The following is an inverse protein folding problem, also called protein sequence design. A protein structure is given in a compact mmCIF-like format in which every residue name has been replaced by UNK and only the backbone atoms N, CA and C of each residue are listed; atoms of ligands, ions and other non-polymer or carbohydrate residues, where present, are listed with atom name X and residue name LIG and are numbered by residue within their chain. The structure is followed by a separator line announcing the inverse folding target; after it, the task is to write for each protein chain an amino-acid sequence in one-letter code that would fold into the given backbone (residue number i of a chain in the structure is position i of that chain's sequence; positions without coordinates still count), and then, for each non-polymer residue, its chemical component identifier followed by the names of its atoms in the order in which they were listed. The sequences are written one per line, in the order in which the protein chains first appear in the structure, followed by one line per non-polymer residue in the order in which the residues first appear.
data_IF_595429227255
#
_entry.id   IF_595429227255
#
_cell.length_a   1.000
_cell.length_b   1.000
_cell.length_c   1.000
_cell.angle_alpha   90.00
_cell.angle_beta   90.00
_cell.angle_gamma   90.00
#
_symmetry.space_group_name_H-M   'P 1'
#
loop_
_entity.id
_entity.type
_entity.pdbx_description
1 polymer ?
#
# COMPACT_ATOMS: atom_id res chain seq x y z
N UNK A 1 14.13 -60.03 14.30
CA UNK A 1 15.18 -60.30 15.34
C UNK A 1 16.42 -59.80 14.64
N UNK A 2 17.05 -58.57 14.76
CA UNK A 2 17.46 -58.08 16.24
C UNK A 2 17.68 -56.24 15.89
N UNK A 3 17.05 -55.76 17.56
CA UNK A 3 17.17 -54.39 17.90
C UNK A 3 18.66 -54.35 17.63
N UNK A 4 19.07 -52.96 17.53
CA UNK A 4 20.31 -52.32 18.17
C UNK A 4 19.89 -50.97 18.30
N UNK A 5 19.63 -50.76 19.84
CA UNK A 5 19.78 -49.55 20.73
C UNK A 5 21.03 -49.30 20.64
N UNK A 6 21.48 -47.94 19.88
CA UNK A 6 22.77 -46.71 20.68
C UNK A 6 22.38 -45.72 21.27
N UNK A 7 22.74 -46.32 22.75
CA UNK A 7 22.29 -44.68 23.49
C UNK A 7 23.03 -43.78 23.88
N UNK A 8 22.13 -42.43 24.22
CA UNK A 8 22.34 -41.08 24.43
C UNK A 8 23.86 -40.46 24.87
N UNK A 9 24.08 -39.39 24.86
CA UNK A 9 24.80 -38.54 25.32
C UNK A 9 24.24 -37.21 25.81
N UNK A 10 23.77 -37.11 27.11
CA UNK A 10 23.41 -35.88 27.56
C UNK A 10 24.64 -34.87 27.61
N UNK A 11 24.43 -34.06 26.80
CA UNK A 11 25.36 -32.38 27.64
C UNK A 11 24.17 -31.69 27.97
N UNK A 12 24.31 -31.53 29.45
CA UNK A 12 23.75 -30.31 30.49
C UNK A 12 24.38 -29.45 30.51
N UNK A 13 24.20 -28.26 30.03
CA UNK A 13 24.60 -26.97 30.24
C UNK A 13 23.81 -25.87 30.83
N UNK A 14 24.13 -25.91 32.06
CA UNK A 14 23.55 -25.28 32.91
C UNK A 14 23.40 -23.27 32.46
N UNK A 15 22.30 -22.77 33.35
CA UNK A 15 22.07 -21.84 33.21
C UNK A 15 23.47 -20.40 33.13
N UNK A 16 23.11 -19.83 31.77
CA UNK A 16 24.13 -18.59 31.86
C UNK A 16 23.30 -17.89 31.58
N UNK A 17 22.92 -16.80 32.54
CA UNK A 17 22.50 -15.08 32.68
C UNK A 17 22.62 -14.44 31.19
N UNK A 18 21.02 -14.24 30.75
CA UNK A 18 21.26 -13.22 29.99
C UNK A 18 22.02 -11.93 30.48
N UNK A 19 23.29 -11.62 29.57
CA UNK A 19 23.61 -10.22 29.57
C UNK A 19 23.58 -10.43 28.27
N UNK A 20 22.95 -8.68 28.05
CA UNK A 20 22.64 -8.13 27.16
C UNK A 20 23.97 -7.22 26.84
N UNK A 21 25.33 -7.64 25.31
CA UNK A 21 26.05 -7.87 24.90
C UNK A 21 25.35 -7.51 23.47
N UNK A 22 25.15 -6.29 23.24
CA UNK A 22 24.66 -5.55 21.79
C UNK A 22 25.83 -5.81 20.84
N UNK A 23 25.90 -7.39 20.46
CA UNK A 23 26.98 -7.46 19.58
C UNK A 23 25.69 -7.86 18.31
N UNK A 24 24.81 -6.82 17.40
CA UNK A 24 23.96 -6.67 16.24
C UNK A 24 24.81 -7.88 15.20
N UNK A 25 24.31 -9.61 15.38
CA UNK A 25 24.81 -9.93 14.69
C UNK A 25 23.43 -10.05 13.41
N UNK A 26 24.37 -9.44 11.91
CA UNK A 26 23.40 -9.43 10.67
C UNK A 26 23.46 -10.89 10.55
N UNK A 27 22.07 -10.58 9.59
CA UNK A 27 21.61 -12.30 9.21
C UNK A 27 22.56 -12.67 8.22
N UNK A 28 22.95 -14.27 8.39
CA UNK A 28 23.78 -14.86 7.58
C UNK A 28 23.88 -14.28 5.77
N UNK A 29 22.38 -14.31 5.62
CA UNK A 29 22.08 -13.92 3.88
C UNK A 29 22.34 -12.66 3.86
N UNK A 30 22.45 -11.98 4.76
CA UNK A 30 23.19 -10.15 4.67
C UNK A 30 24.55 -10.11 4.35
N UNK A 31 24.98 -11.06 5.52
CA UNK A 31 26.72 -10.71 5.70
C UNK A 31 27.45 -11.74 4.13
N UNK A 32 26.65 -12.66 3.86
CA UNK A 32 27.20 -12.98 2.48
C UNK A 32 26.86 -12.22 1.34
N UNK A 33 25.87 -11.48 1.73
CA UNK A 33 26.04 -10.63 0.06
C UNK A 33 27.20 -9.27 0.53
N UNK A 34 26.67 -9.04 1.53
CA UNK A 34 28.04 -8.06 1.97
C UNK A 34 29.34 -8.62 1.41
N UNK A 35 29.67 -9.77 1.88
CA UNK A 35 30.74 -10.15 1.40
C UNK A 35 31.40 -10.02 0.11
N UNK A 36 30.20 -10.62 -0.76
CA UNK A 36 30.38 -10.62 -2.26
C UNK A 36 30.25 -9.48 -3.05
N UNK A 37 29.79 -8.35 -2.37
CA UNK A 37 30.20 -7.03 -2.85
C UNK A 37 31.43 -6.29 -2.40
N UNK A 38 32.19 -6.18 -2.68
CA UNK A 38 33.07 -5.38 -3.15
C UNK A 38 32.50 -3.92 -2.84
N UNK A 39 32.69 -3.24 -2.00
CA UNK A 39 31.94 -1.59 -2.13
C UNK A 39 32.73 -0.88 -3.57
N UNK A 40 32.14 -0.31 -3.71
CA UNK A 40 32.58 0.51 -5.33
C UNK A 40 32.69 1.70 -4.90
N UNK A 41 32.56 2.33 -4.13
CA UNK A 41 32.87 3.77 -3.48
C UNK A 41 34.01 3.63 -2.26
N UNK A 42 34.98 4.71 -2.41
CA UNK A 42 35.60 4.23 -1.08
C UNK A 42 35.38 4.92 -0.25
N UNK A 43 35.44 4.71 0.75
CA UNK A 43 34.97 5.34 2.13
C UNK A 43 35.26 6.86 2.56
N UNK A 44 35.73 7.52 1.32
CA UNK A 44 35.94 8.87 1.08
C UNK A 44 34.69 9.54 0.58
N UNK A 45 34.37 8.35 -0.28
CA UNK A 45 33.69 8.46 -1.63
C UNK A 45 31.99 8.95 -0.59
N UNK A 46 32.07 7.49 0.31
CA UNK A 46 30.99 7.55 0.73
C UNK A 46 30.34 8.66 1.92
N UNK A 47 31.82 9.16 2.86
CA UNK A 47 31.97 10.25 3.92
C UNK A 47 31.05 11.35 3.20
N UNK A 48 31.51 11.35 2.07
CA UNK A 48 31.41 13.01 0.87
C UNK A 48 29.69 13.06 0.43
N UNK A 49 29.32 11.89 0.17
CA UNK A 49 28.03 11.56 -0.25
C UNK A 49 27.14 12.22 0.74
N UNK A 50 27.24 11.56 2.15
CA UNK A 50 26.59 11.53 3.54
C UNK A 50 26.42 13.23 3.57
N UNK A 51 27.58 13.82 3.65
CA UNK A 51 28.05 14.72 4.01
C UNK A 51 26.88 15.98 3.23
N UNK A 52 26.95 15.70 1.68
CA UNK A 52 26.16 16.11 1.00
C UNK A 52 24.55 16.09 0.99
N UNK A 53 24.24 14.99 1.45
CA UNK A 53 22.88 14.91 1.72
C UNK A 53 22.33 15.61 2.63
N UNK A 54 23.46 15.74 4.05
CA UNK A 54 23.30 16.33 5.16
C UNK A 54 22.97 17.88 4.89
N UNK A 55 23.64 18.48 4.15
CA UNK A 55 24.03 19.68 3.96
C UNK A 55 22.74 20.24 3.12
N UNK A 56 22.40 19.32 1.88
CA UNK A 56 21.41 20.15 1.15
C UNK A 56 19.63 20.00 2.39
N UNK A 57 20.03 19.05 3.06
CA UNK A 57 18.42 19.25 3.91
C UNK A 57 18.88 20.16 5.05
N UNK A 58 20.09 20.74 5.46
CA UNK A 58 20.03 22.53 6.31
C UNK A 58 19.63 23.64 5.33
N UNK A 59 20.40 23.42 4.08
CA UNK A 59 20.06 24.65 2.87
C UNK A 59 18.42 24.69 2.86
N UNK A 60 18.17 23.53 2.62
CA UNK A 60 16.45 23.36 2.48
C UNK A 60 15.67 24.07 3.38
N UNK A 61 15.44 23.29 4.95
CA UNK A 61 15.81 24.53 5.91
C UNK A 61 15.86 25.63 6.12
N UNK A 62 16.89 26.31 5.54
CA UNK A 62 17.35 27.39 5.36
C UNK A 62 16.50 28.28 4.60
N UNK A 63 16.34 28.17 3.90
CA UNK A 63 15.69 28.14 2.16
C UNK A 63 14.11 28.98 2.73
N UNK A 64 13.62 27.78 3.43
CA UNK A 64 12.04 28.02 4.07
C UNK A 64 12.29 29.34 5.07
N UNK A 65 12.84 29.52 5.84
CA UNK A 65 13.12 30.30 6.54
C UNK A 65 13.40 31.99 6.34
N UNK A 66 13.60 32.04 5.14
CA UNK A 66 14.16 33.89 4.19
C UNK A 66 13.15 33.78 3.25
N UNK A 67 12.40 33.20 3.02
CA UNK A 67 11.22 33.25 1.77
C UNK A 67 10.06 34.14 2.30
N UNK A 68 9.82 34.63 3.55
CA UNK A 68 8.70 35.09 4.88
C UNK A 68 9.15 36.15 4.90
N UNK A 69 9.27 37.18 3.47
CA UNK A 69 9.27 38.66 3.39
C UNK A 69 9.47 38.76 2.22
N UNK A 70 8.44 39.63 1.29
CA UNK A 70 7.97 40.14 0.32
C UNK A 70 7.40 40.63 -0.59
N UNK A 71 6.00 41.23 -0.58
CA UNK A 71 5.48 41.41 -1.59
C UNK A 71 4.11 42.72 -1.98
N UNK A 72 4.68 43.56 -1.25
CA UNK A 72 3.65 44.68 -1.75
C UNK A 72 3.50 44.65 -3.13
N UNK A 73 2.29 44.21 -3.40
CA UNK A 73 1.66 44.74 -4.70
C UNK A 73 0.12 45.60 -4.08
N UNK A 74 0.08 46.72 -4.46
CA UNK A 74 -1.32 47.63 -3.98
C UNK A 74 -2.17 47.03 -4.99
N UNK A 75 -3.03 46.97 -5.31
CA UNK A 75 -4.35 47.08 -6.34
C UNK A 75 -6.12 47.44 -5.46
N UNK A 76 -6.50 48.85 -5.92
CA UNK A 76 -7.41 49.61 -5.05
C UNK A 76 -9.23 48.63 -5.43
N UNK A 77 -10.15 48.55 -4.75
CA UNK A 77 -11.31 47.79 -5.24
C UNK A 77 -12.31 48.76 -3.76
N UNK A 78 -12.47 49.77 -3.73
CA UNK A 78 -13.78 50.74 -3.65
C UNK A 78 -14.97 49.35 -2.78
N UNK A 79 -15.91 49.91 -1.98
CA UNK A 79 -17.26 50.05 -1.73
C UNK A 79 -17.71 48.82 -0.65
N UNK A 80 -18.58 48.35 0.24
CA UNK A 80 -19.32 50.03 1.01
C UNK A 80 -19.41 49.20 2.52
N UNK A 81 -19.59 51.03 2.97
CA UNK A 81 -19.44 50.86 3.85
C UNK A 81 -20.78 51.51 4.56
N UNK A 82 -21.32 50.60 5.17
CA UNK A 82 -23.17 50.55 5.78
C UNK A 82 -23.08 51.06 7.29
N UNK A 83 -23.29 52.31 7.31
CA UNK A 83 -24.08 52.96 8.47
C UNK A 83 -25.09 51.96 9.01
N UNK A 84 -24.47 51.61 10.68
CA UNK A 84 -25.72 51.65 12.16
C UNK A 84 -25.47 52.51 12.77
N UNK A 85 -26.61 53.60 12.57
CA UNK A 85 -26.26 54.35 14.09
C UNK A 85 -27.33 54.07 14.82
N UNK A 86 -26.83 53.79 16.43
CA UNK A 86 -28.36 53.95 17.11
C UNK A 86 -27.55 54.98 18.19
N UNK A 87 -28.32 56.10 18.20
CA UNK A 87 -28.32 56.92 19.33
C UNK A 87 -29.17 56.78 20.48
N UNK A 88 -28.65 56.63 21.58
CA UNK A 88 -29.49 57.07 22.68
C UNK A 88 -28.91 57.90 23.68
N UNK A 89 -29.62 58.28 24.43
CA UNK A 89 -29.29 59.59 25.30
C UNK A 89 -28.45 59.54 26.12
N UNK A 90 -27.87 60.45 26.91
CA UNK A 90 -27.23 60.38 27.97
C UNK A 90 -25.80 59.84 28.31
N UNK A 91 -24.56 60.38 27.95
CA UNK A 91 -23.97 60.92 28.94
C UNK A 91 -23.05 59.49 30.21
N UNK A 92 -22.41 58.94 29.38
CA UNK A 92 -21.01 58.35 29.97
C UNK A 92 -20.75 56.78 29.72
N UNK A 93 -19.64 56.93 28.15
CA UNK A 93 -18.98 56.09 27.82
C UNK A 93 -17.91 55.19 28.40
N UNK A 94 -17.88 54.55 28.92
CA UNK A 94 -16.85 53.62 29.46
C UNK A 94 -16.03 52.74 28.13
N UNK A 95 -15.12 52.69 27.39
CA UNK A 95 -14.59 52.33 26.29
C UNK A 95 -14.75 51.05 27.07
N UNK A 96 -14.87 49.93 26.65
CA UNK A 96 -15.02 47.93 27.06
C UNK A 96 -14.00 48.45 25.82
N UNK A 97 -12.96 47.92 25.67
CA UNK A 97 -12.11 47.11 24.98
C UNK A 97 -13.14 45.78 23.97
N UNK A 98 -13.26 45.98 22.57
CA UNK A 98 -14.10 45.02 22.09
C UNK A 98 -12.69 43.78 21.64
N UNK A 99 -12.78 43.30 22.54
CA UNK A 99 -12.07 41.70 21.91
C UNK A 99 -12.64 41.77 20.13
N UNK A 100 -11.26 40.80 19.82
CA UNK A 100 -11.78 40.73 18.31
C UNK A 100 -12.12 39.78 18.45
N UNK A 101 -13.44 39.71 17.10
CA UNK A 101 -14.12 38.56 17.06
C UNK A 101 -14.02 37.49 17.10
N UNK A 102 -14.05 36.19 17.48
CA UNK A 102 -13.28 34.27 16.76
C UNK A 102 -13.40 34.81 15.32
N UNK A 103 -12.71 34.76 14.13
CA UNK A 103 -12.12 34.69 13.21
C UNK A 103 -12.91 32.97 12.91
N UNK A 104 -14.11 33.25 11.97
CA UNK A 104 -14.84 32.04 11.92
C UNK A 104 -14.06 31.44 10.75
N UNK A 105 -13.40 30.39 11.13
CA UNK A 105 -12.48 29.58 10.12
C UNK A 105 -13.76 28.53 9.79
N UNK A 106 -14.73 29.51 8.81
CA UNK A 106 -15.17 28.62 7.83
C UNK A 106 -15.43 29.20 6.28
N UNK A 107 -13.75 29.65 6.14
CA UNK A 107 -13.29 29.66 4.61
C UNK A 107 -12.93 28.21 4.44
N UNK A 108 -13.94 27.34 3.58
CA UNK A 108 -13.91 26.38 2.83
C UNK A 108 -12.59 26.18 2.12
N UNK A 109 -11.38 25.79 2.66
CA UNK A 109 -10.25 25.42 2.14
C UNK A 109 -10.46 24.77 0.80
N UNK A 110 -10.71 25.31 -0.41
CA UNK A 110 -10.79 24.35 -1.32
C UNK A 110 -9.27 23.94 -1.83
N UNK A 111 -9.03 22.47 -1.62
CA UNK A 111 -7.69 21.56 -1.53
C UNK A 111 -7.07 22.12 -2.94
N UNK A 112 -6.14 22.58 -2.66
CA UNK A 112 -4.69 23.02 -4.05
C UNK A 112 -5.29 21.68 -4.49
N UNK A 113 -5.37 21.82 -6.62
CA UNK A 113 -5.28 20.79 -6.93
C UNK A 113 -4.54 19.96 -7.36
N UNK A 114 -3.21 20.44 -6.96
CA UNK A 114 -1.85 19.47 -7.23
C UNK A 114 -1.91 18.79 -5.26
N UNK A 115 -3.24 18.84 -4.48
CA UNK A 115 -3.53 17.73 -3.71
C UNK A 115 -3.77 16.13 -4.02
N UNK A 116 -5.72 16.66 -5.07
CA UNK A 116 -5.85 15.58 -5.74
C UNK A 116 -5.17 14.41 -6.58
N UNK A 117 -3.97 15.44 -7.19
CA UNK A 117 -2.83 14.79 -8.36
C UNK A 117 -2.16 13.68 -7.16
N UNK A 118 -1.58 14.41 -6.18
CA UNK A 118 -0.45 13.41 -4.94
C UNK A 118 -1.10 12.37 -4.38
N UNK A 119 -2.98 12.35 -3.88
CA UNK A 119 -3.40 11.38 -3.70
C UNK A 119 -3.55 9.75 -4.91
N UNK A 120 -3.98 10.60 -6.30
CA UNK A 120 -3.61 9.65 -6.91
C UNK A 120 -2.78 8.95 -7.33
N UNK A 121 -1.65 9.74 -7.15
CA UNK A 121 -0.70 9.00 -7.55
C UNK A 121 0.47 8.35 -6.50
N UNK A 122 -0.27 8.88 -5.03
CA UNK A 122 0.14 7.73 -3.64
C UNK A 122 -0.80 6.21 -4.20
N UNK A 123 -1.98 6.58 -4.44
CA UNK A 123 -2.86 5.54 -4.61
C UNK A 123 -2.29 4.33 -5.48
N UNK A 124 -2.20 5.23 -6.90
CA UNK A 124 -1.20 4.59 -8.10
C UNK A 124 -0.37 3.96 -7.46
N UNK A 125 0.37 4.07 -6.80
CA UNK A 125 1.65 3.31 -6.37
C UNK A 125 1.26 2.32 -5.60
N UNK A 126 0.44 2.65 -4.32
CA UNK A 126 -0.03 1.59 -3.93
C UNK A 126 -0.82 0.74 -4.15
N UNK A 127 -1.69 1.03 -5.32
CA UNK A 127 -2.29 -0.31 -5.88
C UNK A 127 -2.12 -0.12 -7.21
N UNK A 128 -1.00 -0.53 -7.61
CA UNK A 128 -0.39 -0.76 -8.77
C UNK A 128 -1.46 -1.70 -9.29
N UNK A 129 -0.90 -2.43 -10.35
CA UNK A 129 -1.82 -3.66 -10.89
C UNK A 129 -1.36 -4.74 -10.36
N UNK A 130 0.00 -5.29 -9.96
CA UNK A 130 0.36 -6.09 -9.47
C UNK A 130 -0.23 -6.35 -7.81
N UNK A 131 -0.30 -4.90 -6.97
CA UNK A 131 -0.85 -5.10 -5.92
C UNK A 131 -2.41 -5.46 -5.90
N UNK A 132 -3.29 -4.83 -6.88
CA UNK A 132 -4.74 -4.83 -6.81
C UNK A 132 -4.47 -6.41 -7.40
N UNK A 133 -4.02 -6.83 -8.23
CA UNK A 133 -4.16 -8.67 -8.43
C UNK A 133 -3.93 -9.47 -7.23
N UNK A 134 -2.81 -9.14 -6.26
CA UNK A 134 -2.66 -9.73 -5.01
C UNK A 134 -3.63 -9.12 -4.12
N UNK A 135 -3.92 -8.22 -4.14
CA UNK A 135 -5.61 -8.15 -3.16
C UNK A 135 -6.52 -8.56 -3.50
N UNK A 136 -7.20 -9.24 -4.66
CA UNK A 136 -8.10 -9.62 -5.49
C UNK A 136 -7.93 -11.36 -5.30
N UNK A 137 -6.56 -11.99 -5.13
CA UNK A 137 -6.76 -13.30 -4.57
C UNK A 137 -6.06 -13.92 -3.37
N UNK A 138 -5.98 -12.30 -2.93
CA UNK A 138 -5.74 -12.89 -1.00
C UNK A 138 -6.27 -13.53 -0.41
N UNK A 139 -7.60 -13.78 -0.43
CA UNK A 139 -8.37 -14.73 0.17
C UNK A 139 -7.95 -16.26 -0.10
N UNK A 140 -7.54 -16.51 -1.56
CA UNK A 140 -7.02 -17.84 -1.49
C UNK A 140 -5.77 -17.74 -1.15
N UNK A 141 -5.03 -17.08 -1.23
CA UNK A 141 -3.77 -16.99 -0.87
C UNK A 141 -3.35 -17.43 1.15
N UNK A 142 -4.64 -16.32 1.59
CA UNK A 142 -4.91 -16.60 3.35
C UNK A 142 -5.47 -18.23 3.48
N UNK A 143 -6.33 -18.83 2.84
CA UNK A 143 -6.36 -20.06 2.59
C UNK A 143 -5.43 -20.99 2.56
N UNK A 144 -4.65 -20.89 1.42
CA UNK A 144 -3.57 -21.65 1.05
C UNK A 144 -2.29 -21.62 2.19
N UNK A 145 -1.81 -20.39 2.87
CA UNK A 145 -1.48 -20.53 3.92
C UNK A 145 -1.89 -21.17 5.25
N UNK A 146 -2.89 -21.30 5.72
CA UNK A 146 -3.88 -21.92 6.72
C UNK A 146 -3.29 -23.32 6.37
N UNK A 147 -3.89 -23.77 4.86
CA UNK A 147 -3.66 -25.20 4.64
C UNK A 147 -2.00 -25.48 5.74
N UNK A 148 -1.31 -24.63 4.71
CA UNK A 148 0.37 -25.20 5.02
C UNK A 148 0.63 -25.05 6.91
N UNK A 149 0.07 -23.97 7.50
CA UNK A 149 -0.35 -24.16 9.04
C UNK A 149 -0.52 -25.50 9.53
N UNK A 150 -2.02 -25.89 8.86
CA UNK A 150 -2.10 -27.00 9.53
C UNK A 150 -1.70 -28.64 8.98
N UNK A 151 -0.89 -28.55 8.06
CA UNK A 151 -0.43 -29.80 7.79
C UNK A 151 1.08 -30.20 8.56
N UNK A 152 0.92 -30.99 10.02
CA UNK A 152 2.03 -31.33 10.29
C UNK A 152 3.08 -31.88 10.05
N UNK A 153 4.50 -31.24 10.23
CA UNK A 153 5.80 -31.78 9.55
C UNK A 153 5.71 -33.15 8.91
N UNK A 154 5.50 -34.52 9.88
CA UNK A 154 5.34 -35.73 9.47
C UNK A 154 4.55 -36.11 8.59
N UNK A 155 3.09 -35.13 8.07
CA UNK A 155 1.98 -35.72 6.94
C UNK A 155 2.89 -34.86 5.93
N UNK A 156 3.67 -34.04 6.00
CA UNK A 156 4.06 -33.62 4.46
C UNK A 156 5.49 -34.51 3.85
N UNK A 157 6.33 -35.19 4.84
CA UNK A 157 6.65 -36.73 4.56
C UNK A 157 6.15 -37.47 3.88
N UNK A 158 5.27 -38.00 4.82
CA UNK A 158 3.93 -38.73 3.99
C UNK A 158 2.94 -38.65 3.09
N UNK A 159 2.91 -37.46 2.78
CA UNK A 159 1.67 -36.72 1.66
C UNK A 159 2.50 -37.09 0.24
N UNK A 160 3.82 -36.81 0.28
CA UNK A 160 4.77 -37.19 -0.71
C UNK A 160 4.53 -38.17 -1.46
N UNK A 161 3.81 -39.28 -0.69
CA UNK A 161 3.88 -40.82 -1.35
C UNK A 161 1.98 -41.14 -1.36
N UNK A 162 1.15 -40.72 -1.71
CA UNK A 162 0.31 -40.35 -2.35
C UNK A 162 0.33 -38.69 -3.04
N UNK A 163 0.24 -39.41 -4.19
CA UNK A 163 0.19 -38.30 -5.24
C UNK A 163 -1.62 -37.65 -5.89
N UNK A 164 -2.19 -38.47 -5.05
CA UNK A 164 -3.76 -37.54 -5.19
C UNK A 164 -4.34 -36.96 -4.21
N UNK A 165 -4.46 -35.45 -4.11
CA UNK A 165 -5.20 -35.05 -3.24
C UNK A 165 -4.43 -34.25 -2.19
N UNK A 166 -3.64 -33.53 -1.93
CA UNK A 166 -2.96 -32.23 -1.21
C UNK A 166 -3.91 -31.30 -1.22
N UNK A 167 -5.13 -31.13 -0.83
CA UNK A 167 -5.94 -30.11 -0.87
C UNK A 167 -5.28 -29.01 -0.67
N UNK A 168 -3.83 -28.67 -0.51
CA UNK A 168 -3.07 -27.11 0.09
C UNK A 168 -2.39 -27.18 -1.79
N UNK A 169 -2.01 -28.13 -2.27
CA UNK A 169 -1.54 -28.36 -3.69
C UNK A 169 -3.04 -27.52 -4.83
N UNK A 170 -4.18 -28.25 -4.61
CA UNK A 170 -5.12 -27.24 -5.21
C UNK A 170 -5.64 -26.42 -4.96
N UNK A 171 -5.07 -25.32 -3.41
CA UNK A 171 -5.29 -24.13 -3.46
C UNK A 171 -3.93 -23.43 -3.79
N UNK A 172 -2.69 -24.04 -4.00
CA UNK A 172 -1.82 -23.30 -4.59
C UNK A 172 -1.85 -22.92 -5.80
N UNK A 173 -2.54 -24.22 -7.00
CA UNK A 173 -2.68 -23.87 -8.39
C UNK A 173 -3.77 -23.08 -8.48
N UNK A 174 -4.66 -22.87 -7.48
CA UNK A 174 -5.97 -22.07 -7.27
C UNK A 174 -5.51 -20.59 -7.53
N UNK A 175 -4.73 -20.17 -6.49
CA UNK A 175 -3.91 -19.23 -6.48
C UNK A 175 -2.94 -18.61 -7.54
N UNK A 176 -2.36 -19.59 -7.96
CA UNK A 176 -1.49 -19.10 -9.48
C UNK A 176 -2.70 -18.90 -10.15
N UNK A 177 -3.16 -19.54 -10.60
CA UNK A 177 -5.02 -19.41 -11.58
C UNK A 177 -5.41 -18.13 -11.23
N UNK A 178 -5.79 -18.25 -10.27
CA UNK A 178 -5.71 -16.53 -9.90
C UNK A 178 -5.44 -15.59 -10.13
N UNK A 179 -4.06 -15.22 -10.10
CA UNK A 179 -3.24 -14.16 -10.39
C UNK A 179 -3.03 -14.28 -11.69
N UNK A 180 -2.97 -15.35 -12.69
CA UNK A 180 -2.75 -15.13 -14.37
C UNK A 180 -3.71 -15.12 -14.70
N UNK A 181 -5.52 -15.02 -14.40
CA UNK A 181 -6.58 -14.82 -15.07
C UNK A 181 -6.95 -13.13 -14.56
N UNK A 182 -6.50 -12.96 -13.09
CA UNK A 182 -6.63 -11.50 -12.79
C UNK A 182 -5.88 -10.76 -13.26
N UNK A 183 -4.39 -10.99 -14.02
CA UNK A 183 -3.53 -9.81 -14.54
C UNK A 183 -4.20 -9.85 -15.80
N UNK A 184 -4.90 -10.87 -16.61
CA UNK A 184 -5.39 -10.91 -17.86
C UNK A 184 -6.52 -9.66 -17.83
N UNK A 185 -7.38 -9.67 -17.16
CA UNK A 185 -8.48 -9.17 -16.46
C UNK A 185 -7.94 -7.70 -16.55
N UNK A 186 -7.06 -7.28 -15.72
CA UNK A 186 -6.86 -6.13 -15.72
C UNK A 186 -6.07 -5.23 -16.83
N UNK A 187 -5.42 -6.09 -17.63
CA UNK A 187 -5.00 -6.21 -18.97
C UNK A 187 -6.01 -5.36 -19.69
N UNK A 188 -7.24 -6.21 -19.90
CA UNK A 188 -8.56 -5.91 -20.80
C UNK A 188 -9.06 -4.49 -20.01
N UNK A 189 -9.29 -4.01 -18.99
CA UNK A 189 -9.54 -3.00 -18.48
C UNK A 189 -8.64 -1.83 -18.72
N UNK A 190 -7.42 -2.10 -19.35
CA UNK A 190 -6.72 -0.91 -19.51
C UNK A 190 -6.02 -0.53 -18.18
N UNK A 191 -5.99 -0.96 -17.30
CA UNK A 191 -5.93 -0.45 -15.82
C UNK A 191 -4.90 0.57 -15.52
N UNK A 192 -3.82 0.42 -16.19
CA UNK A 192 -2.62 1.01 -15.59
C UNK A 192 -2.79 2.62 -16.48
N UNK A 193 -4.01 3.14 -16.77
CA UNK A 193 -4.25 3.86 -17.80
C UNK A 193 -5.44 4.49 -17.18
N UNK A 194 -5.64 4.16 -16.47
CA UNK A 194 -7.10 5.05 -15.54
C UNK A 194 -6.71 5.63 -14.84
N UNK A 195 -7.28 7.21 -15.00
CA UNK A 195 -6.78 8.27 -13.88
C UNK A 195 -7.30 9.04 -13.20
N UNK A 196 -8.54 8.32 -12.74
CA UNK A 196 -9.11 8.19 -10.99
C UNK A 196 -9.17 7.27 -10.30
N UNK A 197 -9.21 7.72 -9.14
CA UNK A 197 -8.72 6.65 -7.88
C UNK A 197 -10.51 5.72 -7.96
N UNK A 198 -10.95 6.40 -8.28
CA UNK A 198 -12.53 5.88 -8.67
C UNK A 198 -13.15 4.73 -9.75
N UNK A 199 -12.08 5.43 -10.75
CA UNK A 199 -12.19 4.21 -11.76
C UNK A 199 -11.31 2.83 -11.33
N UNK A 200 -9.73 3.39 -10.90
CA UNK A 200 -9.35 2.13 -10.38
C UNK A 200 -9.76 0.96 -9.34
N UNK A 201 -10.62 1.64 -8.69
CA UNK A 201 -11.67 1.00 -7.54
C UNK A 201 -12.39 0.08 -8.02
N UNK A 202 -13.30 1.31 -8.89
CA UNK A 202 -14.24 0.83 -9.46
C UNK A 202 -13.76 -0.67 -10.85
N UNK A 203 -12.78 -0.67 -11.32
CA UNK A 203 -12.31 -1.61 -12.08
C UNK A 203 -11.55 -2.67 -11.27
N UNK A 204 -11.04 -2.52 -10.05
CA UNK A 204 -10.62 -3.65 -9.42
C UNK A 204 -11.60 -4.48 -8.92
N UNK A 205 -12.51 -4.03 -8.31
CA UNK A 205 -13.66 -4.49 -7.86
C UNK A 205 -14.31 -5.16 -8.73
N UNK A 206 -15.21 -4.84 -10.30
CA UNK A 206 -15.48 -5.42 -11.25
C UNK A 206 -14.78 -6.92 -11.21
N UNK A 207 -13.76 -6.56 -11.67
CA UNK A 207 -13.08 -7.50 -11.95
C UNK A 207 -12.70 -8.67 -11.06
N UNK A 208 -12.59 -8.47 -9.84
CA UNK A 208 -13.03 -9.50 -8.59
C UNK A 208 -14.31 -10.15 -8.40
N UNK A 209 -15.29 -9.30 -8.49
CA UNK A 209 -16.57 -9.61 -8.74
C UNK A 209 -16.83 -10.98 -9.69
N UNK A 210 -16.31 -10.91 -10.82
CA UNK A 210 -16.53 -11.60 -11.94
C UNK A 210 -15.91 -12.94 -11.83
N UNK A 211 -14.63 -12.65 -11.50
CA UNK A 211 -13.62 -13.82 -10.87
C UNK A 211 -14.39 -14.71 -10.38
N UNK A 212 -15.00 -14.28 -8.81
CA UNK A 212 -15.62 -15.06 -7.86
C UNK A 212 -16.95 -14.91 -8.17
N UNK A 213 -17.78 -14.68 -9.01
CA UNK A 213 -18.45 -15.40 -9.42
C UNK A 213 -18.71 -16.96 -10.29
N UNK A 214 -17.71 -16.83 -11.17
CA UNK A 214 -17.39 -18.19 -12.05
C UNK A 214 -16.36 -18.81 -11.61
N UNK A 215 -15.77 -18.83 -10.16
CA UNK A 215 -14.64 -19.55 -10.15
C UNK A 215 -14.55 -19.72 -8.69
N UNK A 216 -14.55 -20.47 -7.91
CA UNK A 216 -15.00 -21.19 -6.62
C UNK A 216 -13.57 -21.89 -5.95
N UNK A 217 -13.05 -22.36 -7.41
CA UNK A 217 -11.94 -23.62 -7.07
C UNK A 217 -11.12 -23.49 -8.14
N UNK A 218 -9.64 -24.20 -8.13
CA UNK A 218 -9.17 -24.91 -9.59
C UNK A 218 -9.69 -25.45 -10.39
N UNK A 219 -11.09 -26.59 -10.00
CA UNK A 219 -11.56 -27.41 -10.57
C UNK A 219 -12.66 -26.57 -12.38
N UNK A 220 -13.04 -25.63 -11.67
CA UNK A 220 -14.30 -24.31 -11.78
C UNK A 220 -13.23 -24.02 -13.18
N UNK A 221 -12.14 -23.22 -13.14
CA UNK A 221 -10.98 -22.91 -13.44
C UNK A 221 -10.87 -23.47 -14.71
N UNK A 222 -10.85 -24.85 -14.80
CA UNK A 222 -10.27 -26.15 -15.58
C UNK A 222 -11.54 -26.30 -16.73
N UNK A 223 -12.23 -25.99 -16.02
CA UNK A 223 -13.90 -26.38 -16.84
C UNK A 223 -13.93 -25.12 -18.11
N UNK A 224 -14.05 -25.77 -19.11
CA UNK A 224 -13.76 -24.82 -20.36
C UNK A 224 -15.31 -24.32 -20.34
N UNK A 225 -16.59 -24.48 -20.15
CA UNK A 225 -17.67 -23.75 -19.73
C UNK A 225 -17.95 -22.24 -19.07
N UNK A 226 -17.43 -22.59 -17.44
CA UNK A 226 -17.27 -21.87 -16.66
C UNK A 226 -16.16 -20.52 -17.05
N UNK A 227 -15.15 -20.99 -17.77
CA UNK A 227 -14.13 -19.98 -18.35
C UNK A 227 -14.93 -19.02 -19.50
N UNK A 228 -15.41 -19.66 -20.56
CA UNK A 228 -16.21 -19.06 -21.32
C UNK A 228 -17.13 -18.29 -20.93
N UNK A 229 -18.12 -18.56 -20.19
CA UNK A 229 -19.07 -17.63 -18.84
C UNK A 229 -18.14 -16.55 -18.46
N UNK A 230 -17.16 -16.41 -17.87
CA UNK A 230 -16.10 -15.99 -17.43
C UNK A 230 -16.06 -14.71 -18.17
N UNK A 231 -14.98 -15.27 -19.52
CA UNK A 231 -14.75 -13.96 -20.66
C UNK A 231 -15.81 -13.76 -21.58
N UNK A 232 -17.28 -14.31 -21.18
CA UNK A 232 -18.11 -13.46 -21.76
C UNK A 232 -18.75 -12.11 -20.71
N UNK A 233 -19.02 -12.62 -19.77
CA UNK A 233 -18.90 -11.52 -18.30
C UNK A 233 -18.45 -10.70 -18.20
N UNK A 234 -17.03 -10.69 -18.23
CA UNK A 234 -15.31 -9.50 -18.06
C UNK A 234 -15.62 -8.58 -19.82
N UNK A 235 -16.27 -9.24 -20.55
CA UNK A 235 -15.94 -8.39 -21.46
C UNK A 235 -17.12 -7.68 -22.07
N UNK A 236 -18.42 -7.81 -21.60
CA UNK A 236 -19.62 -6.88 -20.99
C UNK A 236 -19.73 -5.95 -19.55
N UNK A 237 -18.95 -6.59 -18.82
CA UNK A 237 -18.51 -5.15 -17.46
C UNK A 237 -17.14 -4.43 -17.68
N UNK A 238 -16.44 -4.72 -18.93
CA UNK A 238 -15.46 -3.87 -19.74
C UNK A 238 -16.81 -2.57 -20.29
N UNK A 239 -17.22 -3.45 -21.42
CA UNK A 239 -18.06 -1.99 -22.06
C UNK A 239 -18.88 -1.41 -21.14
N UNK A 240 -19.86 -1.96 -20.18
CA UNK A 240 -20.14 -1.29 -19.74
C UNK A 240 -19.28 -0.09 -18.50
N UNK A 241 -18.07 -0.64 -18.22
CA UNK A 241 -17.23 0.34 -17.52
C UNK A 241 -16.95 1.69 -18.78
N UNK A 242 -16.63 0.77 -19.54
CA UNK A 242 -15.94 2.29 -20.36
C UNK A 242 -16.95 3.24 -20.82
N UNK A 243 -18.37 2.48 -20.94
CA UNK A 243 -19.84 3.57 -21.78
C UNK A 243 -19.68 4.39 -20.40
N UNK A 244 -19.61 3.96 -18.50
CA UNK A 244 -20.08 4.60 -17.86
C UNK A 244 -19.05 6.10 -17.54
N UNK A 245 -17.72 5.56 -17.85
CA UNK A 245 -16.31 6.70 -17.83
C UNK A 245 -16.60 7.15 -18.99
N UNK A 246 -16.92 7.51 -19.90
CA UNK A 246 -16.74 8.31 -21.51
C UNK A 246 -15.80 7.97 -21.96
N UNK A 247 -15.21 6.75 -21.86
CA UNK A 247 -14.34 6.01 -22.76
C UNK A 247 -14.69 5.16 -23.83
#
# INVERSE_FOLDING_TARGET
MGLFWGSTKKNEKDDDEIKYNEETTIPIDLQDYLNTKESQLSNREFKSLLRRQSENVKTAKEAELELGSSSNVDNVDNVDNSMNIINDKDGNKIEIPKLPSSISTTNSMKMPKNYKSFEFEKFRREHNEKESILINCSEIQNSFYQCLGRQKLWDRISAISKLDSDECTKLADFFIACTDIQKKAFLTFDYSTLESIDEMKSASNKIDKIFNKNFKNIDDVREKENFLNYTKDLRKEREDFFAKYNK
#
